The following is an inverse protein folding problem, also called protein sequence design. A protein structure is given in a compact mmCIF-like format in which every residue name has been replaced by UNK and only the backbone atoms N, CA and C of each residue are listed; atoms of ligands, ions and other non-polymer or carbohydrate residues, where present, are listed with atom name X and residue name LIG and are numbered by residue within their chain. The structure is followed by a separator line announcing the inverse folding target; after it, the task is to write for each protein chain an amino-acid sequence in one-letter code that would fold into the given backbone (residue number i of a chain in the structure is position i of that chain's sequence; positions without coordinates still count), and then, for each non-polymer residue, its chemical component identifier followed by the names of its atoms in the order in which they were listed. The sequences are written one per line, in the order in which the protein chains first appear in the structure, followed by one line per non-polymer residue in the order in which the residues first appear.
data_IF_031167185981
#
_entry.id   IF_031167185981
#
_cell.length_a   1.000
_cell.length_b   1.000
_cell.length_c   1.000
_cell.angle_alpha   90.00
_cell.angle_beta   90.00
_cell.angle_gamma   90.00
#
_symmetry.space_group_name_H-M   'P 1'
#
loop_
_entity.id
_entity.type
_entity.pdbx_description
1 polymer ?
#
# COMPACT_ATOMS: atom_id res chain seq x y z
N UNK A 1 -10.43 -20.81 16.62
CA UNK A 1 -9.31 -20.20 17.17
C UNK A 1 -9.99 -18.58 17.80
N UNK A 2 -9.42 -18.53 19.21
CA UNK A 2 -9.94 -17.77 19.97
C UNK A 2 -9.34 -16.18 19.62
N UNK A 3 -10.17 -15.10 19.59
CA UNK A 3 -10.23 -13.91 19.21
C UNK A 3 -10.55 -13.17 20.90
N UNK A 4 -9.31 -12.81 21.36
CA UNK A 4 -9.95 -12.49 23.02
C UNK A 4 -9.94 -10.73 22.53
N UNK A 5 -11.18 -10.23 22.42
CA UNK A 5 -11.66 -8.76 22.67
C UNK A 5 -11.00 -8.03 23.54
N UNK A 6 -10.35 -6.53 23.02
CA UNK A 6 -10.14 -5.46 24.11
C UNK A 6 -11.42 -4.80 24.44
N UNK A 7 -11.94 -5.30 25.73
CA UNK A 7 -12.79 -4.77 26.31
C UNK A 7 -12.25 -3.22 26.87
N UNK A 8 -12.03 -1.74 26.30
CA UNK A 8 -11.89 -0.67 26.98
C UNK A 8 -12.88 -0.01 27.29
N UNK A 9 -13.26 -0.06 28.29
CA UNK A 9 -13.74 1.18 29.52
C UNK A 9 -13.72 2.77 29.57
N UNK A 10 -14.04 2.80 28.40
CA UNK A 10 -14.47 3.96 28.20
C UNK A 10 -15.20 4.99 26.94
N UNK A 11 -16.68 5.37 27.22
CA UNK A 11 -17.44 6.09 26.38
C UNK A 11 -17.28 6.02 24.20
N UNK A 12 -18.35 5.89 23.92
CA UNK A 12 -19.94 6.32 23.89
C UNK A 12 -20.33 5.47 23.17
N UNK A 13 -20.96 3.90 23.34
CA UNK A 13 -21.75 3.23 23.17
C UNK A 13 -21.67 2.62 24.50
N UNK A 14 -23.50 2.99 25.69
CA UNK A 14 -23.90 2.65 26.70
C UNK A 14 -24.19 1.36 26.66
N UNK A 15 -23.73 0.17 25.68
CA UNK A 15 -24.33 -1.38 26.05
C UNK A 15 -23.22 -1.97 26.32
N UNK A 16 -24.06 -2.93 27.66
CA UNK A 16 -22.85 -4.06 27.34
C UNK A 16 -22.78 -4.58 26.53
N UNK A 17 -21.49 -5.88 26.45
CA UNK A 17 -20.78 -6.25 25.20
C UNK A 17 -22.01 -7.25 24.96
N UNK A 18 -22.84 -7.73 25.76
CA UNK A 18 -24.12 -8.87 25.50
C UNK A 18 -24.80 -8.67 24.21
N UNK A 19 -24.63 -7.19 23.64
CA UNK A 19 -25.81 -6.40 22.57
C UNK A 19 -24.76 -6.82 21.13
N UNK A 20 -24.08 -7.49 20.95
CA UNK A 20 -22.83 -7.41 19.56
C UNK A 20 -23.54 -8.30 18.50
N UNK A 21 -25.03 -8.71 18.75
CA UNK A 21 -25.68 -9.53 17.79
C UNK A 21 -26.89 -9.08 16.43
N UNK A 22 -26.09 -7.75 16.50
CA UNK A 22 -27.36 -6.65 15.68
C UNK A 22 -26.78 -7.30 14.17
N UNK A 23 -27.71 -8.17 13.12
CA UNK A 23 -27.25 -7.98 12.01
C UNK A 23 -28.22 -6.92 10.84
N UNK A 24 -27.10 -6.23 9.98
CA UNK A 24 -27.57 -5.67 9.23
C UNK A 24 -28.00 -6.20 7.95
N UNK A 25 -29.23 -5.99 6.96
CA UNK A 25 -29.39 -7.05 5.86
C UNK A 25 -28.65 -6.52 4.99
N UNK A 26 -28.39 -7.89 4.01
CA UNK A 26 -27.15 -7.33 2.56
C UNK A 26 -27.64 -8.30 1.76
N UNK A 27 -28.07 -7.38 0.57
CA UNK A 27 -29.36 -8.09 0.02
C UNK A 27 -28.94 -7.08 -1.64
N UNK A 28 -27.56 -6.99 -2.22
CA UNK A 28 -27.40 -5.85 -3.41
C UNK A 28 -27.89 -6.60 -4.69
N UNK A 29 -28.46 -7.45 -4.91
CA UNK A 29 -29.58 -7.72 -5.92
C UNK A 29 -31.23 -7.97 -6.11
N UNK A 30 -31.44 -7.62 -4.69
CA UNK A 30 -33.03 -7.75 -4.63
C UNK A 30 -33.63 -5.93 -4.02
N UNK A 31 -34.06 -4.96 -4.81
CA UNK A 31 -34.42 -4.02 -4.18
C UNK A 31 -36.34 -4.20 -4.27
N UNK A 32 -36.93 -3.31 -3.21
CA UNK A 32 -38.39 -3.61 -3.05
C UNK A 32 -38.61 -2.81 -4.18
N UNK A 33 -39.59 -3.32 -4.80
CA UNK A 33 -40.65 -2.42 -5.76
C UNK A 33 -41.97 -1.43 -5.24
N UNK A 34 -41.63 -0.83 -4.82
CA UNK A 34 -43.14 0.11 -4.11
C UNK A 34 -44.10 0.30 -5.34
N UNK A 35 -45.24 0.41 -4.52
CA UNK A 35 -46.20 0.39 -5.66
C UNK A 35 -47.80 0.71 -4.46
N UNK A 36 -48.59 1.47 -5.69
CA UNK A 36 -49.58 2.47 -4.75
C UNK A 36 -50.35 1.07 -4.14
N UNK A 37 -50.98 1.32 -2.80
CA UNK A 37 -51.72 0.43 -2.40
C UNK A 37 -50.99 -0.47 -1.55
N UNK A 38 -49.46 -0.72 -1.49
CA UNK A 38 -48.33 -1.73 -0.62
C UNK A 38 -48.64 -1.44 0.71
N UNK A 39 -48.82 -2.31 1.62
CA UNK A 39 -48.37 -2.22 3.02
C UNK A 39 -47.23 -2.57 3.21
N UNK A 40 -46.25 -1.53 3.85
CA UNK A 40 -44.79 -2.32 4.30
C UNK A 40 -44.67 -2.61 5.61
N UNK A 41 -43.77 -3.70 5.67
CA UNK A 41 -43.21 -4.27 7.11
C UNK A 41 -41.88 -4.16 7.09
N UNK A 42 -41.39 -4.59 8.02
CA UNK A 42 -39.92 -4.87 8.87
C UNK A 42 -39.05 -5.35 7.39
N UNK A 43 -39.61 -6.54 7.02
CA UNK A 43 -38.89 -7.07 5.84
C UNK A 43 -38.95 -6.09 4.46
N UNK A 44 -39.70 -5.71 4.42
CA UNK A 44 -39.43 -4.49 3.34
C UNK A 44 -38.51 -3.43 3.14
N UNK A 45 -38.39 -2.55 4.96
CA UNK A 45 -37.32 -1.97 4.89
C UNK A 45 -36.19 -2.18 5.44
N UNK A 46 -35.97 -3.44 5.79
CA UNK A 46 -34.46 -4.43 5.64
C UNK A 46 -34.24 -4.80 4.00
N UNK A 47 -35.25 -4.95 3.45
CA UNK A 47 -34.66 -5.52 1.74
C UNK A 47 -34.47 -3.62 1.23
N UNK A 48 -35.13 -2.89 1.27
CA UNK A 48 -34.14 -0.98 0.82
C UNK A 48 -33.32 -0.82 1.70
N UNK A 49 -33.08 -1.57 3.07
CA UNK A 49 -31.37 -1.31 3.64
C UNK A 49 -30.36 -2.15 3.24
N UNK A 50 -30.95 -3.29 2.85
CA UNK A 50 -29.55 -3.93 1.83
C UNK A 50 -29.19 -3.67 1.10
N UNK A 51 -30.42 -3.42 0.03
CA UNK A 51 -30.43 -3.08 -1.27
C UNK A 51 -28.94 -2.09 -1.34
N UNK A 52 -29.05 -0.98 -0.43
CA UNK A 52 -28.12 -0.19 -1.09
C UNK A 52 -27.00 -0.22 -0.12
N UNK A 53 -26.83 -0.82 1.37
CA UNK A 53 -25.38 -1.63 1.87
C UNK A 53 -24.72 -2.40 1.48
N UNK A 54 -25.82 -3.06 1.01
CA UNK A 54 -24.82 -4.12 0.05
C UNK A 54 -24.39 -4.29 -1.35
N UNK A 55 -25.05 -3.02 -2.17
CA UNK A 55 -24.28 -2.41 -3.20
C UNK A 55 -22.87 -1.57 -3.08
N UNK A 56 -23.11 -0.50 -1.64
CA UNK A 56 -21.75 0.07 -1.10
C UNK A 56 -20.64 -0.73 -0.76
N UNK A 57 -20.99 -2.27 -0.04
CA UNK A 57 -20.01 -3.13 0.11
C UNK A 57 -19.62 -4.04 -1.00
N UNK A 58 -20.13 -3.66 -1.74
CA UNK A 58 -19.85 -4.70 -3.60
C UNK A 58 -18.65 -3.36 -4.07
N UNK A 59 -19.34 -2.45 -4.11
CA UNK A 59 -18.25 -1.25 -4.44
C UNK A 59 -17.15 -1.53 -3.94
N UNK A 60 -17.05 -1.16 -2.57
CA UNK A 60 -15.76 -1.05 -2.00
C UNK A 60 -14.91 -2.33 -2.11
N UNK A 61 -15.74 -3.27 -2.18
CA UNK A 61 -14.74 -4.52 -1.92
C UNK A 61 -14.20 -4.93 -3.80
N UNK A 62 -14.67 -4.83 -4.34
CA UNK A 62 -15.01 -5.20 -5.84
C UNK A 62 -14.03 -4.06 -6.68
N UNK A 63 -13.82 -2.72 -6.31
CA UNK A 63 -13.24 -1.45 -7.04
C UNK A 63 -11.97 -0.96 -6.15
N UNK A 64 -12.53 -0.91 -4.75
CA UNK A 64 -10.74 -0.80 -4.21
C UNK A 64 -10.04 -1.57 -3.62
N UNK A 65 -10.84 -2.66 -3.04
CA UNK A 65 -10.30 -3.92 -2.11
C UNK A 65 -10.52 -3.54 -0.61
N UNK A 66 -9.64 -4.01 0.08
CA UNK A 66 -9.52 -3.48 1.45
C UNK A 66 -8.08 -3.23 1.78
N UNK A 67 -8.30 -2.75 3.40
CA UNK A 67 -7.18 -2.31 4.30
C UNK A 67 -7.55 -0.90 5.11
N UNK A 68 -6.44 -0.49 5.72
CA UNK A 68 -6.42 0.90 6.11
C UNK A 68 -6.41 2.01 5.47
N UNK A 69 -7.22 2.77 5.42
CA UNK A 69 -7.73 4.24 4.31
C UNK A 69 -6.85 5.46 5.31
N UNK A 70 -6.96 5.58 6.21
CA UNK A 70 -6.10 6.67 7.04
C UNK A 70 -6.13 6.04 8.51
N UNK A 71 -5.37 6.90 9.41
CA UNK A 71 -5.01 6.31 10.50
C UNK A 71 -5.15 5.32 11.22
N UNK A 72 -5.22 4.24 12.46
CA UNK A 72 -5.10 3.04 13.18
C UNK A 72 -3.50 3.18 13.38
N UNK A 73 -2.85 4.44 13.87
CA UNK A 73 -1.65 4.64 14.30
C UNK A 73 -1.43 3.50 16.09
N UNK A 74 -0.65 2.76 15.70
CA UNK A 74 -0.39 1.98 17.23
C UNK A 74 0.65 2.34 17.72
N UNK A 75 0.80 3.10 18.80
CA UNK A 75 1.61 3.54 19.82
C UNK A 75 1.41 2.25 21.20
N UNK A 76 2.68 2.45 21.83
CA UNK A 76 3.12 2.10 23.07
C UNK A 76 3.61 2.69 24.18
N UNK A 77 2.64 3.30 24.95
CA UNK A 77 3.43 4.09 26.23
C UNK A 77 3.92 3.03 27.22
N UNK A 78 5.00 2.83 27.39
CA UNK A 78 6.21 1.72 28.12
C UNK A 78 5.73 2.49 29.76
N UNK A 79 5.57 3.92 29.85
CA UNK A 79 5.72 4.27 31.34
C UNK A 79 4.46 3.77 31.80
N UNK A 80 3.11 3.93 31.16
CA UNK A 80 1.74 2.70 31.32
C UNK A 80 1.65 1.35 31.14
N UNK A 81 2.37 1.03 30.63
CA UNK A 81 2.26 -0.39 30.01
C UNK A 81 0.90 -0.67 28.97
N UNK A 82 1.01 0.11 28.11
CA UNK A 82 -0.74 0.72 27.76
C UNK A 82 -0.18 0.63 25.95
N UNK A 83 -0.95 -0.26 25.44
CA UNK A 83 -1.33 0.10 23.85
C UNK A 83 -2.15 1.17 23.69
N UNK A 84 -2.06 1.83 22.36
CA UNK A 84 -2.80 2.97 22.41
C UNK A 84 -2.72 2.84 20.71
N UNK A 85 -4.25 2.17 20.31
CA UNK A 85 -4.44 3.00 18.57
C UNK A 85 -5.82 4.03 18.82
N UNK A 86 -5.05 4.94 17.53
CA UNK A 86 -5.38 5.82 17.26
C UNK A 86 -6.56 5.93 16.52
N UNK A 87 -7.73 6.79 16.31
CA UNK A 87 -8.74 7.32 15.24
C UNK A 87 -8.06 6.92 13.65
N UNK A 88 -9.38 6.18 12.81
CA UNK A 88 -8.88 5.83 11.74
C UNK A 88 -10.13 5.13 10.98
N UNK A 89 -9.82 4.84 9.19
CA UNK A 89 -11.30 4.71 8.78
C UNK A 89 -10.33 2.97 8.04
N UNK A 90 -10.92 2.50 8.14
CA UNK A 90 -10.07 1.05 7.45
C UNK A 90 -11.53 0.50 6.12
N UNK A 91 -10.99 -0.51 5.69
CA UNK A 91 -12.58 -1.13 5.10
C UNK A 91 -11.87 -2.34 5.11
N UNK A 92 -13.21 -3.67 5.50
CA UNK A 92 -12.31 -4.97 5.42
C UNK A 92 -12.88 -5.82 4.33
N UNK A 93 -12.09 -7.07 4.34
CA UNK A 93 -11.89 -7.79 3.31
C UNK A 93 -13.55 -8.01 2.57
N UNK A 94 -14.89 -7.84 3.24
CA UNK A 94 -16.34 -8.05 2.92
C UNK A 94 -17.00 -6.78 2.47
N UNK A 95 -16.04 -5.36 2.66
CA UNK A 95 -16.73 -4.44 1.99
C UNK A 95 -16.93 -3.08 3.01
N UNK A 96 -16.93 -3.71 4.36
CA UNK A 96 -17.22 -3.17 5.68
C UNK A 96 -16.68 -2.04 5.80
N UNK A 97 -17.05 -1.30 6.22
CA UNK A 97 -16.14 0.42 6.80
C UNK A 97 -16.28 -0.26 8.39
N UNK A 98 -14.75 0.34 8.84
CA UNK A 98 -13.97 0.77 10.09
C UNK A 98 -13.61 1.39 10.30
N UNK A 99 -14.77 2.15 10.67
CA UNK A 99 -14.26 3.78 11.38
C UNK A 99 -14.29 3.77 12.79
N UNK A 100 -13.33 4.26 13.34
CA UNK A 100 -12.77 4.59 14.55
C UNK A 100 -12.80 5.55 15.28
N UNK A 101 -13.69 6.40 15.48
CA UNK A 101 -14.05 7.76 15.60
C UNK A 101 -13.00 8.53 17.15
N UNK A 102 -12.29 7.33 17.88
CA UNK A 102 -11.94 7.85 19.19
C UNK A 102 -10.40 7.03 19.46
N UNK A 103 -9.21 7.33 20.36
CA UNK A 103 -8.56 6.43 20.81
C UNK A 103 -8.99 5.04 21.76
N UNK A 104 -8.40 4.32 21.47
CA UNK A 104 -8.39 3.21 22.24
C UNK A 104 -7.44 3.03 23.23
N UNK A 105 -7.36 2.56 24.19
CA UNK A 105 -6.22 2.33 25.30
C UNK A 105 -6.40 0.93 25.93
N UNK A 106 -5.61 0.05 25.86
CA UNK A 106 -5.53 -1.30 26.70
C UNK A 106 -3.89 -1.20 27.38
N UNK A 107 -4.06 -1.70 28.51
CA UNK A 107 -3.47 -2.25 29.29
C UNK A 107 -3.00 -3.74 28.92
N UNK A 108 -1.95 -3.79 28.57
CA UNK A 108 -1.01 -4.84 28.85
C UNK A 108 -0.92 -5.67 29.77
N UNK A 109 -0.96 -5.78 31.14
CA UNK A 109 -0.97 -6.68 31.81
C UNK A 109 -2.08 -6.81 32.54
N UNK A 110 -3.23 -5.73 32.33
CA UNK A 110 -4.39 -6.33 32.92
C UNK A 110 -4.94 -7.26 32.02
N UNK A 111 -4.67 -7.03 30.54
CA UNK A 111 -5.29 -7.66 29.53
C UNK A 111 -4.77 -9.31 29.55
N UNK A 112 -3.04 -9.47 29.79
CA UNK A 112 -2.27 -10.90 30.48
C UNK A 112 -3.05 -11.00 31.46
N UNK A 113 -3.44 -10.73 32.56
CA UNK A 113 -4.33 -11.15 33.47
C UNK A 113 -5.17 -11.56 33.53
N UNK A 114 -6.19 -11.28 32.65
CA UNK A 114 -7.33 -11.60 31.96
C UNK A 114 -7.44 -13.06 30.93
N UNK A 115 -6.49 -12.91 30.10
CA UNK A 115 -6.31 -14.18 28.69
C UNK A 115 -5.30 -14.58 28.58
N UNK A 116 -4.31 -14.98 29.92
CA UNK A 116 -3.16 -15.79 29.82
C UNK A 116 -3.83 -17.38 30.18
N UNK A 117 -5.38 -17.57 30.34
CA UNK A 117 -5.91 -18.94 30.67
C UNK A 117 -6.82 -19.14 29.76
N UNK A 118 -6.44 -18.03 28.70
CA UNK A 118 -6.72 -18.76 27.08
C UNK A 118 -6.08 -20.09 26.20
N UNK A 119 -7.35 -20.68 25.64
CA UNK A 119 -6.81 -21.92 24.88
C UNK A 119 -5.30 -21.89 24.01
N UNK A 120 -5.56 -20.44 23.46
CA UNK A 120 -4.45 -19.59 23.06
C UNK A 120 -3.18 -19.70 23.53
N UNK A 121 -3.03 -19.94 24.70
CA UNK A 121 -1.95 -19.64 25.12
C UNK A 121 -1.47 -20.60 26.01
N UNK A 122 -2.32 -22.15 25.78
CA UNK A 122 -2.43 -23.42 27.01
C UNK A 122 -0.70 -23.86 26.51
N UNK A 123 -0.31 -23.48 25.52
CA UNK A 123 0.80 -24.10 24.98
C UNK A 123 2.05 -23.72 25.91
N UNK A 124 2.44 -22.53 26.42
CA UNK A 124 3.25 -22.00 26.74
C UNK A 124 3.78 -22.15 28.22
N UNK A 125 5.33 -22.26 28.27
CA UNK A 125 6.06 -23.30 29.16
C UNK A 125 5.41 -22.47 30.98
N UNK A 126 5.75 -21.19 30.74
CA UNK A 126 5.46 -20.32 31.70
C UNK A 126 4.53 -19.52 31.52
N UNK A 127 3.43 -19.20 32.37
CA UNK A 127 2.27 -17.93 32.18
C UNK A 127 3.03 -17.05 33.26
N UNK A 128 3.87 -16.91 34.24
CA UNK A 128 3.79 -15.95 35.27
C UNK A 128 5.47 -15.26 34.64
N UNK A 129 6.38 -16.07 33.48
CA UNK A 129 6.96 -14.80 32.62
C UNK A 129 7.38 -15.45 31.58
N UNK A 130 7.42 -14.36 30.81
CA UNK A 130 6.47 -14.99 28.81
C UNK A 130 7.01 -13.99 28.14
N UNK A 131 7.60 -14.32 26.80
CA UNK A 131 8.23 -13.43 25.76
C UNK A 131 7.12 -14.05 24.66
N UNK A 132 6.61 -13.69 23.66
CA UNK A 132 5.74 -13.65 22.73
C UNK A 132 5.67 -12.77 21.62
N UNK A 133 4.81 -12.90 20.53
CA UNK A 133 4.50 -12.23 19.64
C UNK A 133 2.91 -12.15 19.31
N UNK A 134 2.37 -10.74 19.38
CA UNK A 134 1.14 -10.46 19.17
C UNK A 134 0.57 -9.45 18.11
N UNK A 135 -0.37 -10.20 17.59
CA UNK A 135 -0.78 -8.99 16.19
C UNK A 135 -2.55 -8.15 17.23
N UNK A 136 -2.11 -6.81 16.74
CA UNK A 136 -3.35 -6.01 16.86
C UNK A 136 -4.36 -6.26 15.63
N UNK A 137 -5.27 -6.51 16.20
CA UNK A 137 -6.44 -6.94 15.11
C UNK A 137 -7.55 -5.86 15.12
N UNK A 138 -8.21 -5.67 14.16
CA UNK A 138 -9.17 -4.90 13.80
C UNK A 138 -10.57 -5.58 13.25
N UNK A 139 -11.51 -5.69 13.92
CA UNK A 139 -12.66 -6.65 13.35
C UNK A 139 -13.94 -5.96 13.33
N UNK A 140 -15.04 -5.92 12.60
CA UNK A 140 -16.33 -5.38 12.25
C UNK A 140 -17.24 -6.16 13.20
N UNK A 141 -17.65 -5.18 13.81
CA UNK A 141 -18.91 -5.77 14.86
C UNK A 141 -20.35 -5.18 14.59
N UNK A 142 -21.26 -5.43 15.20
CA UNK A 142 -22.62 -4.50 15.16
C UNK A 142 -23.12 -4.76 16.22
N UNK A 143 -23.92 -3.46 17.05
CA UNK A 143 -24.33 -3.52 18.53
C UNK A 143 -25.84 -3.02 18.61
N UNK A 144 -26.47 -3.74 19.08
CA UNK A 144 -27.95 -3.41 19.13
C UNK A 144 -28.04 -2.22 20.05
N UNK A 145 -28.86 -1.14 19.98
CA UNK A 145 -28.63 0.16 20.64
C UNK A 145 -30.19 0.48 20.99
N UNK A 146 -30.40 1.40 21.74
CA UNK A 146 -31.44 1.75 22.04
C UNK A 146 -32.84 1.34 22.36
N UNK A 147 -32.77 0.20 23.55
CA UNK A 147 -33.89 -0.34 23.97
C UNK A 147 -35.02 0.49 24.20
N UNK A 148 -36.12 0.03 23.05
CA UNK A 148 -37.75 0.68 23.44
C UNK A 148 -38.56 -0.51 23.49
N UNK A 149 -39.42 -0.14 24.41
CA UNK A 149 -40.71 -0.78 24.06
C UNK A 149 -41.51 -1.15 22.72
N UNK A 150 -41.50 -2.72 23.61
CA UNK A 150 -41.93 -3.29 21.82
C UNK A 150 -43.27 -3.98 22.48
N UNK A 151 -44.49 -4.09 21.27
CA UNK A 151 -45.33 -5.42 21.32
C UNK A 151 -44.59 -6.85 21.24
N UNK A 152 -45.13 -7.49 23.05
CA UNK A 152 -44.62 -8.63 23.02
C UNK A 152 -44.85 -9.69 21.42
N UNK A 153 -44.14 -10.67 21.55
CA UNK A 153 -44.78 -11.60 20.96
C UNK A 153 -45.43 -12.40 21.80
N UNK A 154 -46.90 -12.78 21.34
CA UNK A 154 -47.81 -13.25 22.16
C UNK A 154 -47.57 -15.06 22.13
N UNK A 155 -46.53 -15.51 21.70
CA UNK A 155 -46.17 -16.98 21.53
C UNK A 155 -44.96 -17.04 22.69
N UNK A 156 -44.39 -15.88 23.13
CA UNK A 156 -43.36 -15.88 23.78
C UNK A 156 -43.69 -15.54 24.86
N UNK A 157 -43.82 -16.68 25.94
CA UNK A 157 -44.27 -16.85 27.40
C UNK A 157 -44.19 -15.79 28.38
N UNK A 158 -44.62 -15.43 29.05
CA UNK A 158 -44.61 -14.24 29.82
C UNK A 158 -43.43 -13.75 31.01
N UNK A 159 -42.24 -14.29 30.82
CA UNK A 159 -41.03 -14.29 31.09
C UNK A 159 -40.20 -13.03 29.87
N UNK A 160 -40.82 -12.90 28.90
CA UNK A 160 -39.95 -11.61 28.01
C UNK A 160 -40.47 -10.76 28.37
N UNK A 161 -39.45 -8.98 28.24
CA UNK A 161 -39.87 -8.31 28.72
C UNK A 161 -40.38 -7.07 27.04
N UNK A 162 -41.48 -6.66 27.31
CA UNK A 162 -41.45 -6.17 26.08
C UNK A 162 -40.85 -4.83 25.39
N UNK A 163 -39.65 -5.46 25.43
CA UNK A 163 -38.52 -4.46 25.10
C UNK A 163 -37.96 -4.83 23.92
N UNK A 164 -37.52 -3.95 22.71
CA UNK A 164 -36.42 -4.36 21.30
C UNK A 164 -35.58 -3.11 21.51
N UNK A 165 -34.45 -3.26 20.66
CA UNK A 165 -33.26 -2.38 20.11
C UNK A 165 -34.03 -1.90 18.57
N UNK A 166 -34.28 -0.61 18.78
CA UNK A 166 -34.54 0.48 18.08
C UNK A 166 -33.73 1.06 17.16
N UNK A 167 -32.12 0.09 16.98
CA UNK A 167 -31.15 0.86 16.29
C UNK A 167 -29.81 -0.37 16.45
N UNK A 168 -29.55 -0.50 15.11
CA UNK A 168 -27.91 -1.20 14.71
C UNK A 168 -26.92 -0.21 14.38
N UNK A 169 -25.92 -0.59 15.35
CA UNK A 169 -24.43 0.40 15.20
C UNK A 169 -23.78 -0.64 14.42
N UNK A 170 -22.56 0.03 13.68
CA UNK A 170 -21.72 -0.82 13.29
C UNK A 170 -20.21 0.11 13.53
N UNK A 171 -19.46 -0.42 14.74
CA UNK A 171 -18.31 -0.56 15.82
C UNK A 171 -17.47 -1.32 15.34
N UNK A 172 -16.16 -1.15 14.66
CA UNK A 172 -14.91 -1.91 14.60
C UNK A 172 -14.83 -2.62 16.33
N UNK A 173 -14.46 -3.67 16.47
CA UNK A 173 -14.01 -4.27 17.26
C UNK A 173 -12.45 -4.70 17.21
N UNK A 174 -11.71 -3.78 18.32
CA UNK A 174 -10.20 -4.38 18.52
C UNK A 174 -9.89 -5.59 19.11
N UNK A 175 -9.08 -6.75 19.15
CA UNK A 175 -8.41 -7.46 19.59
C UNK A 175 -6.92 -7.62 19.62
N UNK A 176 -6.29 -8.28 21.05
CA UNK A 176 -5.02 -8.86 20.83
C UNK A 176 -5.14 -10.09 20.67
N UNK A 177 -4.08 -11.06 19.59
CA UNK A 177 -4.12 -12.46 19.45
C UNK A 177 -2.77 -13.03 19.37
N UNK A 178 -2.40 -14.63 19.71
CA UNK A 178 -1.10 -14.98 19.21
C UNK A 178 -0.70 -14.19 17.63
N UNK A 179 0.42 -14.12 17.30
CA UNK A 179 0.90 -13.95 16.03
C UNK A 179 1.28 -14.98 15.03
N UNK A 180 0.22 -14.88 14.05
CA UNK A 180 0.26 -16.06 12.68
C UNK A 180 1.23 -15.93 11.98
N UNK A 181 1.81 -16.71 11.46
CA UNK A 181 2.64 -17.06 10.57
C UNK A 181 1.94 -15.93 9.14
N UNK A 182 2.42 -15.25 8.69
CA UNK A 182 1.80 -14.33 7.44
C UNK A 182 1.14 -15.33 6.76
N UNK A 183 -0.29 -15.53 6.74
CA UNK A 183 -1.17 -16.73 5.83
C UNK A 183 -0.09 -16.33 4.30
N UNK A 184 -0.53 -18.12 3.86
CA UNK A 184 0.31 -17.67 2.54
C UNK A 184 -1.36 -16.95 1.55
N UNK A 185 -0.86 -15.44 1.53
CA UNK A 185 -1.51 -14.73 0.72
C UNK A 185 -2.67 -15.52 -0.13
N UNK A 186 -3.62 -15.33 -0.05
CA UNK A 186 -4.70 -15.92 -1.31
C UNK A 186 -4.40 -15.09 -2.83
N UNK A 187 -3.95 -15.83 -3.61
CA UNK A 187 -3.60 -15.45 -4.57
C UNK A 187 -4.10 -13.93 -5.24
N UNK A 188 -3.31 -13.11 -5.50
CA UNK A 188 -3.95 -11.56 -5.40
C UNK A 188 -4.62 -11.58 -7.01
N UNK A 189 -5.83 -10.66 -6.93
CA UNK A 189 -6.50 -10.64 -7.53
C UNK A 189 -5.85 -10.02 -9.01
N UNK A 190 -6.60 -10.04 -10.24
CA UNK A 190 -5.70 -9.62 -11.63
C UNK A 190 -4.28 -10.05 -11.87
N UNK A 191 -4.34 -11.67 -11.60
CA UNK A 191 -2.38 -12.01 -12.07
C UNK A 191 -1.83 -11.70 -12.91
N UNK A 192 -2.44 -11.72 -14.39
CA UNK A 192 -1.54 -11.32 -15.45
C UNK A 192 -1.38 -10.09 -15.71
N UNK A 193 -2.30 -8.98 -15.06
CA UNK A 193 -1.86 -7.70 -14.92
C UNK A 193 -0.57 -7.31 -13.91
N UNK A 194 -0.70 -8.05 -12.91
CA UNK A 194 0.46 -7.86 -11.68
C UNK A 194 1.69 -8.14 -12.63
N UNK A 195 1.34 -9.70 -13.69
CA UNK A 195 3.05 -10.33 -14.22
C UNK A 195 3.57 -8.75 -15.12
N UNK A 196 2.69 -8.23 -15.90
CA UNK A 196 2.81 -7.26 -16.37
C UNK A 196 3.44 -6.17 -16.06
N UNK A 197 2.80 -5.92 -15.03
CA UNK A 197 3.29 -4.79 -13.94
C UNK A 197 4.95 -4.81 -12.94
N UNK A 198 5.27 -6.25 -13.27
CA UNK A 198 6.32 -6.49 -12.47
C UNK A 198 6.08 -6.68 -10.75
N UNK A 199 4.67 -7.13 -10.20
CA UNK A 199 4.52 -7.17 -9.28
C UNK A 199 3.99 -8.65 -8.79
N UNK A 200 4.43 -9.73 -9.90
CA UNK A 200 3.94 -10.89 -9.61
C UNK A 200 5.14 -11.56 -10.72
N UNK A 201 5.70 -12.54 -10.30
CA UNK A 201 6.87 -13.54 -10.97
C UNK A 201 6.29 -14.17 -11.84
N UNK A 202 6.34 -14.06 -13.52
CA UNK A 202 5.83 -15.16 -14.35
C UNK A 202 6.12 -16.43 -13.89
N UNK A 203 4.54 -17.48 -14.00
CA UNK A 203 4.97 -18.74 -13.89
C UNK A 203 4.29 -19.42 -15.28
N UNK A 204 4.20 -20.91 -15.39
CA UNK A 204 4.00 -21.52 -16.94
C UNK A 204 3.36 -21.02 -17.31
N UNK A 205 1.49 -20.77 -16.16
CA UNK A 205 0.31 -20.24 -16.98
C UNK A 205 0.15 -19.01 -17.89
N UNK A 206 1.42 -18.07 -17.37
CA UNK A 206 1.44 -16.99 -18.18
C UNK A 206 2.11 -17.03 -19.11
N UNK A 207 2.43 -18.17 -19.29
CA UNK A 207 3.37 -17.90 -21.03
C UNK A 207 3.03 -17.29 -22.25
N UNK A 208 1.37 -17.12 -22.31
CA UNK A 208 0.98 -16.19 -23.13
C UNK A 208 1.45 -14.65 -23.06
N UNK A 209 1.50 -14.19 -22.10
CA UNK A 209 2.22 -12.93 -21.65
C UNK A 209 3.51 -12.97 -22.40
N UNK A 210 4.33 -13.84 -22.18
CA UNK A 210 5.93 -13.76 -22.38
C UNK A 210 6.04 -14.07 -23.89
N UNK A 211 5.22 -14.67 -23.86
CA UNK A 211 5.41 -14.69 -25.70
C UNK A 211 5.00 -13.84 -26.44
N UNK A 212 3.61 -13.09 -26.41
CA UNK A 212 3.12 -12.05 -26.74
C UNK A 212 4.57 -10.69 -26.60
N UNK A 213 4.97 -10.69 -25.95
CA UNK A 213 5.85 -9.82 -25.28
C UNK A 213 7.47 -10.28 -25.98
N UNK A 214 7.76 -11.44 -26.77
CA UNK A 214 8.71 -11.76 -27.44
C UNK A 214 8.22 -11.19 -28.58
N UNK A 215 7.10 -11.48 -29.32
CA UNK A 215 6.40 -11.11 -30.52
C UNK A 215 6.74 -10.07 -31.03
N UNK A 216 5.91 -9.11 -29.40
CA UNK A 216 6.10 -7.38 -30.27
C UNK A 216 7.72 -6.83 -30.08
N UNK A 217 9.05 -7.60 -29.32
CA UNK A 217 10.35 -7.27 -29.29
C UNK A 217 10.84 -7.81 -30.49
N UNK A 218 10.06 -8.57 -31.59
CA UNK A 218 10.51 -8.73 -32.86
C UNK A 218 10.32 -8.16 -34.28
N UNK A 219 8.93 -7.03 -33.73
CA UNK A 219 8.54 -6.43 -34.99
C UNK A 219 9.63 -5.35 -35.12
N UNK A 220 9.31 -4.26 -36.24
CA UNK A 220 9.93 -3.44 -37.05
C UNK A 220 9.62 -2.29 -35.10
N UNK A 221 10.72 -1.26 -35.30
CA UNK A 221 10.70 0.05 -33.96
C UNK A 221 8.89 0.81 -34.21
N UNK A 222 8.16 1.20 -35.49
CA UNK A 222 7.21 1.89 -36.06
C UNK A 222 5.91 1.21 -35.52
N UNK A 223 5.80 -0.44 -35.26
CA UNK A 223 5.09 -1.28 -35.44
C UNK A 223 4.74 -1.21 -33.61
N UNK A 224 5.98 -1.31 -33.23
CA UNK A 224 5.76 -1.60 -31.98
C UNK A 224 4.87 -1.11 -30.60
N UNK A 225 4.90 0.66 -30.67
CA UNK A 225 3.88 1.13 -30.01
C UNK A 225 2.48 1.10 -29.93
N UNK A 226 1.88 0.33 -31.53
CA UNK A 226 0.31 0.01 -31.67
C UNK A 226 0.46 -1.16 -30.77
N UNK A 227 1.37 -2.22 -30.98
CA UNK A 227 1.17 -3.66 -30.36
C UNK A 227 1.66 -3.59 -29.04
N UNK A 228 1.72 -2.90 -28.14
CA UNK A 228 2.30 -2.52 -27.01
C UNK A 228 0.96 -2.56 -26.54
N UNK A 229 0.11 -1.39 -26.69
CA UNK A 229 -1.07 -0.60 -26.74
C UNK A 229 -1.85 -1.77 -26.43
N UNK A 230 -1.91 -2.67 -27.66
CA UNK A 230 -2.97 -3.86 -27.97
C UNK A 230 -2.53 -4.79 -26.90
N UNK A 231 -1.54 -5.21 -26.30
CA UNK A 231 -1.13 -6.22 -25.51
C UNK A 231 -1.53 -5.63 -24.39
N UNK A 232 -1.65 -4.57 -23.81
CA UNK A 232 -2.49 -3.56 -22.47
C UNK A 232 -3.51 -3.96 -22.59
N UNK A 233 -4.07 -4.03 -23.92
CA UNK A 233 -5.89 -4.27 -23.84
C UNK A 233 -6.22 -5.55 -23.40
N UNK A 234 -5.11 -5.98 -24.27
CA UNK A 234 -5.49 -7.67 -24.37
C UNK A 234 -5.01 -8.25 -22.63
N UNK A 235 -4.12 -8.01 -21.96
CA UNK A 235 -4.10 -8.53 -20.51
C UNK A 235 -5.20 -8.00 -20.20
N UNK A 236 -5.20 -6.75 -19.45
CA UNK A 236 -6.99 -5.93 -19.04
C UNK A 236 -8.02 -6.80 -19.12
N UNK A 237 -8.24 -7.24 -20.41
CA UNK A 237 -9.50 -8.18 -20.74
C UNK A 237 -9.28 -9.71 -20.35
N UNK A 238 -7.76 -10.44 -20.55
CA UNK A 238 -7.75 -11.49 -19.73
C UNK A 238 -7.71 -11.44 -18.38
N UNK A 239 -6.99 -10.29 -17.60
CA UNK A 239 -7.11 -10.48 -16.28
C UNK A 239 -8.40 -10.51 -15.43
N UNK A 240 -9.00 -9.22 -16.46
CA UNK A 240 -10.47 -9.21 -15.70
C UNK A 240 -11.60 -10.73 -15.68
N UNK A 241 -11.28 -11.19 -17.02
CA UNK A 241 -12.02 -12.02 -17.35
C UNK A 241 -11.71 -13.60 -16.30
N UNK A 242 -10.64 -13.68 -15.69
CA UNK A 242 -10.08 -14.57 -14.89
C UNK A 242 -10.04 -14.17 -13.31
N UNK A 243 -10.61 -12.89 -13.11
CA UNK A 243 -10.51 -12.72 -11.60
C UNK A 243 -12.30 -13.01 -11.44
N UNK A 244 -12.12 -13.50 -10.10
CA UNK A 244 -13.31 -13.79 -9.46
C UNK A 244 -14.14 -12.66 -8.16
N UNK A 245 -14.65 -12.50 -7.70
CA UNK A 245 -15.47 -11.63 -6.52
C UNK A 245 -14.74 -11.73 -5.57
N UNK A 246 -13.78 -10.68 -4.76
CA UNK A 246 -13.03 -11.05 -4.02
C UNK A 246 -13.56 -11.39 -2.77
N UNK A 247 -15.34 -11.79 -2.64
CA UNK A 247 -16.10 -12.54 -1.66
C UNK A 247 -15.51 -13.90 -2.01
N UNK A 248 -15.59 -14.62 -3.16
CA UNK A 248 -15.37 -15.98 -3.50
C UNK A 248 -14.37 -16.51 -2.70
N UNK A 249 -13.46 -15.63 -2.49
CA UNK A 249 -12.39 -16.17 -2.47
C UNK A 249 -12.02 -16.08 -0.17
N UNK A 250 -13.22 -15.53 0.31
CA UNK A 250 -12.80 -16.16 1.87
C UNK A 250 -14.11 -16.82 2.07
N UNK A 251 -13.39 -17.19 3.00
CA UNK A 251 -14.19 -18.92 3.49
C UNK A 251 -15.68 -18.25 4.47
N UNK A 252 -16.38 -18.77 4.19
CA UNK A 252 -18.00 -18.29 4.97
C UNK A 252 -17.45 -17.98 6.45
N UNK A 253 -16.76 -18.78 7.41
CA UNK A 253 -16.38 -18.18 8.75
C UNK A 253 -15.17 -17.58 8.91
N UNK A 254 -14.79 -16.23 7.95
CA UNK A 254 -14.00 -15.61 7.74
C UNK A 254 -14.38 -14.18 8.48
N UNK A 255 -14.12 -14.02 9.34
CA UNK A 255 -14.41 -12.92 9.59
C UNK A 255 -13.97 -11.53 8.87
N UNK A 256 -13.28 -11.55 8.10
CA UNK A 256 -12.99 -10.75 7.34
C UNK A 256 -11.59 -9.30 8.09
N UNK A 257 -11.30 -9.59 9.04
CA UNK A 257 -10.36 -8.82 9.71
C UNK A 257 -9.41 -8.55 8.96
N UNK A 258 -9.06 -6.96 9.89
CA UNK A 258 -7.06 -6.69 9.25
C UNK A 258 -6.23 -6.60 10.83
N UNK A 259 -4.69 -6.96 10.57
CA UNK A 259 -4.25 -6.58 11.23
C UNK A 259 -3.70 -5.14 10.89
N UNK A 260 -3.65 -4.67 12.27
CA UNK A 260 -2.81 -3.14 12.34
C UNK A 260 -1.82 -3.31 12.42
N UNK A 261 -1.05 -3.68 13.07
CA UNK A 261 0.48 -3.97 13.65
C UNK A 261 0.46 -5.09 14.18
N UNK A 262 1.68 -5.44 14.60
CA UNK A 262 2.67 -6.74 15.17
C UNK A 262 3.40 -6.36 16.06
N UNK A 263 3.62 -7.11 17.43
CA UNK A 263 4.30 -6.66 18.41
C UNK A 263 5.30 -8.16 18.45
N UNK A 264 6.37 -7.38 18.46
CA UNK A 264 7.62 -8.26 18.78
C UNK A 264 8.06 -8.85 19.75
N UNK A 265 8.11 -9.32 20.17
CA UNK A 265 8.90 -9.51 21.87
C UNK A 265 8.54 -9.12 22.42
N UNK A 266 6.77 -9.18 23.03
CA UNK A 266 6.38 -8.52 23.69
C UNK A 266 6.89 -9.62 25.47
N UNK A 267 6.99 -8.62 26.42
CA UNK A 267 7.41 -9.55 27.55
C UNK A 267 6.73 -9.07 28.33
N UNK A 268 6.01 -10.43 29.29
CA UNK A 268 4.75 -10.27 30.08
C UNK A 268 5.31 -11.20 31.30
N UNK A 269 5.74 -10.80 32.42
CA UNK A 269 5.85 -10.81 33.70
C UNK A 269 5.50 -10.67 34.97
N UNK A 270 5.06 -11.34 35.99
CA UNK A 270 4.85 -11.05 37.56
C UNK A 270 5.93 -11.02 38.96
N UNK A 271 6.27 -9.88 39.04
CA UNK A 271 6.82 -9.15 39.96
C UNK A 271 6.09 -8.90 41.45
N UNK A 272 6.78 -7.92 42.27
CA UNK A 272 6.39 -8.11 43.67
C UNK A 272 4.94 -6.38 43.27
N UNK A 273 4.97 -6.16 42.65
CA UNK A 273 3.72 -5.19 41.93
C UNK A 273 2.59 -5.59 41.06
N UNK A 274 3.05 -7.02 40.56
CA UNK A 274 1.75 -7.21 39.78
C UNK A 274 2.35 -7.76 38.90
N UNK A 275 1.54 -7.70 38.11
CA UNK A 275 1.73 -8.01 36.31
C UNK A 275 2.14 -6.86 35.57
N UNK A 276 3.49 -7.04 35.15
CA UNK A 276 4.16 -6.09 33.77
C UNK A 276 4.36 -6.68 32.41
N UNK A 277 4.82 -5.22 31.81
CA UNK A 277 4.96 -5.72 30.67
C UNK A 277 6.02 -4.93 30.05
N UNK A 278 6.69 -5.27 28.79
CA UNK A 278 8.05 -4.67 28.53
C UNK A 278 7.83 -4.63 27.11
N UNK A 279 7.99 -4.05 25.73
CA UNK A 279 8.35 -4.45 24.48
C UNK A 279 9.49 -3.15 24.01
N UNK A 280 10.41 -3.98 23.36
CA UNK A 280 11.55 -3.12 23.40
C UNK A 280 11.84 -2.54 22.02
N UNK A 281 10.58 -2.80 21.10
CA UNK A 281 10.45 -2.31 19.89
C UNK A 281 9.50 -1.58 19.89
N UNK A 282 9.48 -0.64 18.91
CA UNK A 282 7.70 0.22 18.95
C UNK A 282 6.79 -1.21 17.89
N UNK A 283 5.56 -0.97 18.16
CA UNK A 283 4.61 -1.86 17.29
C UNK A 283 4.94 -1.35 15.81
N UNK A 284 5.54 -2.67 14.86
CA UNK A 284 5.31 -3.00 13.66
C UNK A 284 4.29 -2.96 12.66
N UNK A 285 4.26 -1.41 11.89
CA UNK A 285 2.85 -1.33 10.64
C UNK A 285 2.91 -1.76 9.87
N UNK A 286 4.49 -2.24 9.39
CA UNK A 286 4.49 -2.11 7.79
C UNK A 286 3.80 -3.22 7.01
N UNK A 287 3.34 -4.25 7.76
CA UNK A 287 2.75 -5.34 7.32
C UNK A 287 1.63 -5.38 7.32
N UNK A 288 0.75 -4.20 7.45
CA UNK A 288 -0.78 -3.87 7.69
C UNK A 288 -1.05 -3.88 5.93
N UNK A 289 -2.60 -3.97 5.70
CA UNK A 289 -3.16 -3.85 4.52
C UNK A 289 -3.36 -2.56 4.60
N UNK A 290 -2.89 -1.89 2.76
CA UNK A 290 -3.05 -0.25 3.42
C UNK A 290 -4.20 0.03 2.03
N UNK A 291 -5.05 0.51 2.05
CA UNK A 291 -5.84 0.83 1.32
C UNK A 291 -5.64 2.69 0.65
N UNK A 292 -5.08 2.86 -0.34
CA UNK A 292 -4.73 3.87 -1.04
C UNK A 292 -5.68 4.94 -1.43
N UNK A 293 -6.01 6.28 -1.70
CA UNK A 293 -7.42 6.59 -2.60
C UNK A 293 -6.93 6.36 -4.02
N UNK A 294 -8.24 6.18 -4.54
CA UNK A 294 -7.75 6.43 -6.16
C UNK A 294 -7.20 7.95 -6.94
N UNK A 295 -7.77 8.83 -6.40
CA UNK A 295 -7.29 9.73 -7.19
C UNK A 295 -5.51 9.40 -6.63
N UNK A 296 -4.79 9.31 -5.99
CA UNK A 296 -3.25 9.06 -5.01
C UNK A 296 -3.04 8.09 -6.38
N UNK A 297 -3.19 7.19 -6.51
CA UNK A 297 -3.30 5.92 -7.55
C UNK A 297 -3.05 5.91 -8.69
N UNK A 298 -4.04 6.84 -9.44
CA UNK A 298 -4.02 7.16 -10.85
C UNK A 298 -2.57 9.12 -10.75
N UNK A 299 -2.21 9.59 -9.84
CA UNK A 299 -1.37 10.54 -9.84
C UNK A 299 -0.22 9.44 -10.33
N UNK A 300 -0.10 8.45 -9.40
CA UNK A 300 1.23 7.78 -9.58
C UNK A 300 1.68 7.14 -10.60
N UNK A 301 0.39 7.00 -11.18
CA UNK A 301 0.88 5.93 -12.37
C UNK A 301 0.86 6.89 -13.56
N UNK A 302 0.09 8.13 -13.52
CA UNK A 302 0.55 9.23 -14.51
C UNK A 302 1.74 10.29 -14.50
N UNK A 303 2.37 9.56 -13.25
CA UNK A 303 3.60 10.52 -13.04
C UNK A 303 4.82 9.67 -14.17
N UNK A 304 5.35 10.70 -14.94
CA UNK A 304 7.04 10.31 -15.90
C UNK A 304 7.52 9.36 -14.79
N UNK A 305 7.59 8.18 -15.87
CA UNK A 305 9.05 7.28 -15.05
C UNK A 305 8.05 6.45 -14.24
N UNK A 306 6.96 6.43 -13.79
CA UNK A 306 6.64 5.44 -13.13
C UNK A 306 5.60 4.02 -13.80
N UNK A 307 4.63 4.99 -14.51
CA UNK A 307 4.21 3.68 -15.35
C UNK A 307 4.33 3.34 -17.12
N UNK A 308 5.29 2.99 -17.01
CA UNK A 308 5.67 2.34 -18.08
C UNK A 308 7.19 1.45 -18.25
N UNK A 309 6.09 -0.19 -18.07
CA UNK A 309 7.13 -1.15 -17.89
C UNK A 309 7.54 -1.54 -19.49
N UNK A 310 8.56 -1.05 -19.34
CA UNK A 310 9.61 -0.87 -20.99
C UNK A 310 9.05 0.01 -22.20
N UNK A 311 8.61 1.30 -22.42
CA UNK A 311 8.31 1.64 -23.46
C UNK A 311 9.91 2.28 -23.65
N UNK A 312 10.35 2.15 -24.75
CA UNK A 312 12.07 2.25 -24.98
C UNK A 312 12.16 3.77 -24.88
N UNK A 313 12.81 3.94 -23.61
CA UNK A 313 13.20 5.39 -23.93
C UNK A 313 13.89 5.94 -25.04
N UNK A 314 13.16 6.70 -25.65
CA UNK A 314 13.63 7.45 -27.11
C UNK A 314 15.50 7.87 -27.00
N UNK A 315 15.76 8.85 -25.74
CA UNK A 315 16.85 9.32 -25.56
C UNK A 315 18.23 8.65 -25.12
N UNK A 316 19.64 8.89 -25.28
CA UNK A 316 20.29 8.82 -24.47
C UNK A 316 20.30 8.73 -22.94
N UNK A 317 20.91 7.66 -21.66
CA UNK A 317 20.46 8.44 -20.15
C UNK A 317 22.01 7.71 -19.81
N UNK A 318 22.43 8.56 -18.56
CA UNK A 318 23.68 8.04 -18.06
C UNK A 318 23.12 6.48 -17.24
N UNK A 319 24.49 5.71 -17.42
CA UNK A 319 24.09 4.50 -16.59
C UNK A 319 23.87 4.33 -15.44
N UNK A 320 22.90 3.47 -14.39
CA UNK A 320 23.20 3.78 -12.81
C UNK A 320 24.40 3.75 -12.75
N UNK A 321 25.25 4.15 -11.76
CA UNK A 321 26.74 4.36 -11.23
C UNK A 321 27.75 4.56 -12.54
N UNK A 322 27.31 5.63 -13.78
CA UNK A 322 27.64 5.89 -14.60
C UNK A 322 28.55 7.08 -14.73
N UNK A 323 28.47 7.98 -13.88
CA UNK A 323 28.76 8.39 -13.51
C UNK A 323 30.46 8.57 -12.66
N UNK A 324 31.76 8.80 -12.58
CA UNK A 324 32.73 8.52 -11.87
C UNK A 324 33.78 9.77 -12.06
N UNK A 325 34.61 10.09 -10.68
CA UNK A 325 35.44 10.87 -10.88
C UNK A 325 37.19 10.10 -10.30
N UNK A 326 38.07 10.82 -11.24
CA UNK A 326 39.57 9.81 -11.33
C UNK A 326 40.39 11.79 -11.21
N UNK A 327 40.69 12.32 -10.00
CA UNK A 327 41.15 13.38 -10.09
C UNK A 327 40.35 14.30 -10.73
N UNK A 328 41.02 15.05 -11.83
CA UNK A 328 40.56 16.25 -12.35
C UNK A 328 39.45 15.71 -13.49
N UNK A 329 39.46 14.51 -14.03
CA UNK A 329 38.34 13.77 -15.03
C UNK A 329 37.17 13.01 -14.46
N UNK A 330 36.47 13.59 -14.88
CA UNK A 330 34.82 13.20 -14.48
C UNK A 330 34.25 12.23 -16.33
N UNK A 331 34.12 10.93 -15.64
CA UNK A 331 33.34 10.00 -16.40
C UNK A 331 32.23 9.60 -16.28
N UNK A 332 31.28 9.86 -17.66
CA UNK A 332 30.45 9.46 -17.84
C UNK A 332 29.47 8.38 -18.96
N UNK A 333 28.99 7.14 -18.25
CA UNK A 333 28.63 6.31 -18.99
C UNK A 333 27.29 6.23 -19.32
N UNK A 334 26.99 6.28 -20.85
CA UNK A 334 25.72 6.12 -21.33
C UNK A 334 25.02 4.77 -21.48
N UNK A 335 24.18 4.78 -21.81
CA UNK A 335 23.14 3.16 -21.72
C UNK A 335 22.92 3.32 -23.54
N UNK A 336 23.00 4.35 -24.07
CA UNK A 336 23.16 4.60 -25.86
C UNK A 336 24.37 5.07 -26.34
N UNK A 337 24.60 4.45 -27.81
CA UNK A 337 25.41 5.60 -28.33
C UNK A 337 24.89 6.92 -28.75
N UNK A 338 25.71 7.80 -28.39
CA UNK A 338 26.32 9.14 -28.74
C UNK A 338 26.28 9.46 -30.23
N UNK A 339 25.15 10.68 -30.65
CA UNK A 339 25.88 11.80 -31.97
C UNK A 339 27.14 12.16 -31.40
N UNK A 340 28.20 11.92 -31.71
CA UNK A 340 29.48 12.56 -31.51
C UNK A 340 29.62 14.25 -31.72
N UNK A 341 28.62 14.99 -32.92
CA UNK A 341 28.75 16.34 -33.35
C UNK A 341 27.95 17.03 -32.33
N UNK A 342 26.97 16.21 -31.59
CA UNK A 342 26.37 16.63 -30.32
C UNK A 342 26.87 17.08 -28.97
N UNK A 343 28.21 16.46 -28.39
CA UNK A 343 29.49 16.19 -27.86
C UNK A 343 30.02 17.25 -27.81
N UNK A 344 29.37 18.34 -26.71
CA UNK A 344 30.18 19.93 -26.64
C UNK A 344 30.15 20.33 -25.47
N UNK A 345 30.62 21.19 -24.78
CA UNK A 345 31.00 22.15 -23.87
C UNK A 345 29.65 22.74 -23.01
N UNK A 346 28.64 22.96 -23.99
CA UNK A 346 27.50 23.93 -23.58
C UNK A 346 26.81 22.55 -23.08
N UNK A 347 26.93 21.74 -23.99
CA UNK A 347 25.64 20.14 -23.31
C UNK A 347 26.05 19.95 -21.79
N UNK A 348 26.95 20.52 -20.98
CA UNK A 348 27.55 19.96 -19.63
C UNK A 348 27.64 21.11 -18.97
N UNK A 349 26.49 20.71 -17.59
CA UNK A 349 27.35 21.78 -16.64
C UNK A 349 27.70 20.75 -15.28
N UNK A 350 28.91 21.16 -14.78
CA UNK A 350 29.54 20.66 -13.71
C UNK A 350 29.52 21.66 -12.88
N UNK A 351 29.05 21.03 -11.38
CA UNK A 351 28.92 22.14 -10.32
C UNK A 351 29.54 21.48 -9.26
N UNK A 352 30.07 22.68 -8.41
CA UNK A 352 30.69 21.46 -6.74
C UNK A 352 29.78 22.51 -5.61
N UNK A 353 29.05 21.67 -4.81
CA UNK A 353 28.50 22.16 -3.38
C UNK A 353 29.19 22.36 -2.07
N UNK A 354 29.85 23.15 -1.85
CA UNK A 354 30.70 23.61 -0.47
C UNK A 354 29.61 23.95 0.34
N UNK A 355 30.42 25.24 1.58
CA UNK A 355 30.12 25.37 2.58
C UNK A 355 29.84 27.21 2.06
N UNK A 356 29.47 28.03 1.26
CA UNK A 356 29.14 28.36 0.77
C UNK A 356 28.00 28.68 -0.78
N UNK A 357 27.49 27.31 -1.00
CA UNK A 357 26.57 26.78 -1.76
C UNK A 357 27.29 26.39 -3.13
N UNK A 358 26.31 26.64 -4.20
CA UNK A 358 26.95 26.09 -5.20
C UNK A 358 27.68 26.67 -6.22
N UNK A 359 28.33 25.92 -6.70
CA UNK A 359 29.71 27.18 -7.49
C UNK A 359 30.01 26.03 -9.13
N UNK A 360 29.97 26.89 -10.36
CA UNK A 360 30.63 26.47 -11.44
C UNK A 360 31.72 25.98 -11.50
N UNK A 361 31.95 24.27 -11.72
CA UNK A 361 33.24 24.02 -11.82
C UNK A 361 33.59 24.30 -14.03
N UNK A 362 34.89 24.65 -13.85
CA UNK A 362 35.49 25.00 -15.43
C UNK A 362 36.22 23.64 -15.90
N UNK A 363 35.84 23.57 -17.59
CA UNK A 363 36.42 22.58 -18.24
C UNK A 363 38.13 22.99 -18.83
N UNK A 364 38.99 22.42 -18.99
CA UNK A 364 40.30 22.43 -19.46
C UNK A 364 40.13 22.61 -20.93
N UNK A 365 39.34 21.48 -21.17
CA UNK A 365 39.58 21.04 -22.55
C UNK A 365 38.08 20.75 -23.22
N UNK A 366 37.94 20.40 -24.26
CA UNK A 366 36.31 20.05 -24.97
C UNK A 366 36.15 18.51 -24.35
N UNK A 367 34.90 18.24 -23.80
CA UNK A 367 34.18 17.02 -23.89
C UNK A 367 34.92 15.71 -24.82
N UNK A 368 35.14 14.71 -24.73
CA UNK A 368 35.68 13.76 -25.60
C UNK A 368 34.69 12.79 -25.22
N UNK A 369 34.32 12.33 -26.63
CA UNK A 369 33.67 10.89 -26.34
C UNK A 369 34.02 9.66 -27.21
N UNK A 370 33.97 8.64 -26.82
CA UNK A 370 34.51 6.94 -26.72
C UNK A 370 33.67 6.20 -27.19
N UNK A 371 32.96 6.05 -28.57
CA UNK A 371 31.67 5.22 -29.33
C UNK A 371 31.98 3.56 -28.39
N UNK A 372 33.41 3.67 -28.65
CA UNK A 372 33.70 2.05 -27.85
C UNK A 372 33.40 1.55 -26.35
N UNK A 373 32.93 2.43 -26.01
CA UNK A 373 32.92 2.46 -24.33
C UNK A 373 31.62 2.93 -24.18
N UNK A 374 30.99 3.83 -24.95
CA UNK A 374 30.01 5.00 -24.82
C UNK A 374 30.33 6.10 -23.69
N UNK A 375 31.51 5.91 -23.54
CA UNK A 375 31.93 7.45 -22.79
C UNK A 375 32.31 8.20 -23.06
N UNK A 376 31.23 9.71 -22.59
CA UNK A 376 32.14 10.97 -22.17
C UNK A 376 32.88 11.16 -21.02
N UNK A 377 34.01 12.08 -21.41
CA UNK A 377 35.42 12.03 -20.79
C UNK A 377 35.05 13.74 -20.54
N UNK A 378 35.08 14.13 -19.06
CA UNK A 378 35.13 15.94 -18.48
C UNK A 378 36.70 16.06 -18.17
N UNK A 379 37.52 17.27 -18.69
CA UNK A 379 38.62 17.32 -18.03
C UNK A 379 38.12 18.75 -17.23
N UNK A 380 38.31 19.08 -15.82
CA UNK A 380 38.12 20.62 -15.15
C UNK A 380 39.28 20.86 -15.29
N UNK A 381 39.22 22.17 -15.17
CA UNK A 381 40.13 22.87 -15.35
C UNK A 381 41.33 23.32 -14.02
N UNK A 382 40.57 22.62 -13.09
CA UNK A 382 41.19 22.72 -11.74
C UNK A 382 40.74 21.22 -10.79
N UNK A 383 41.30 20.93 -9.82
CA UNK A 383 41.13 19.88 -9.14
C UNK A 383 39.64 20.44 -8.24
N UNK A 384 38.65 19.42 -7.68
CA UNK A 384 37.64 20.11 -7.11
C UNK A 384 37.47 20.49 -5.46
N UNK A 385 37.20 21.52 -5.46
CA UNK A 385 37.44 22.21 -3.84
C UNK A 385 37.50 21.15 -2.56
N UNK A 386 38.30 20.84 -1.94
CA UNK A 386 38.67 19.96 -0.60
C UNK A 386 37.06 19.72 0.20
N UNK A 387 36.64 20.88 0.45
CA UNK A 387 35.39 21.41 1.03
C UNK A 387 34.45 21.29 0.32
N UNK A 388 34.42 20.76 -0.53
CA UNK A 388 33.07 20.09 -1.41
C UNK A 388 32.32 18.83 -0.91
N UNK A 389 31.17 18.91 -0.96
CA UNK A 389 30.62 17.70 -0.03
C UNK A 389 29.50 17.13 -1.27
N UNK A 390 29.42 17.59 -2.26
CA UNK A 390 28.92 17.12 -3.90
C UNK A 390 29.01 17.83 -5.00
N UNK A 391 29.22 16.55 -5.49
CA UNK A 391 29.69 17.13 -7.17
C UNK A 391 28.18 17.06 -8.24
N UNK A 392 27.50 17.63 -8.48
CA UNK A 392 26.42 17.34 -10.00
C UNK A 392 26.96 17.72 -10.83
N UNK A 393 26.53 17.07 -11.66
CA UNK A 393 27.12 16.82 -13.21
C UNK A 393 25.61 17.09 -14.08
N UNK A 394 25.13 18.24 -14.98
CA UNK A 394 24.03 18.05 -15.68
C UNK A 394 24.16 18.08 -16.95
N UNK A 395 23.42 16.61 -18.10
CA UNK A 395 23.46 16.66 -19.12
C UNK A 395 22.45 17.89 -19.70
N UNK A 396 22.66 18.60 -20.85
CA UNK A 396 21.33 19.05 -21.38
C UNK A 396 20.56 17.79 -22.27
N UNK A 397 19.44 17.89 -21.98
CA UNK A 397 18.30 17.11 -23.40
C UNK A 397 17.74 17.83 -23.79
N UNK A 398 17.23 19.48 -23.56
CA UNK A 398 16.42 20.46 -23.96
C UNK A 398 17.23 21.52 -24.45
N UNK A 399 16.38 22.17 -25.05
CA UNK A 399 16.86 23.35 -25.99
C UNK A 399 17.48 23.61 -26.94
N UNK A 400 18.13 24.36 -27.58
CA UNK A 400 18.50 24.24 -29.12
C UNK A 400 19.47 23.84 -29.87
N UNK A 401 20.60 23.31 -28.75
CA UNK A 401 21.41 22.74 -28.73
C UNK A 401 21.69 21.08 -27.85
N UNK A 402 20.67 20.05 -28.38
CA UNK A 402 20.86 19.38 -26.66
C UNK A 402 21.83 18.10 -27.25
N UNK A 403 22.32 17.65 -26.10
CA UNK A 403 22.59 16.20 -26.70
C UNK A 403 21.83 15.26 -27.17
N UNK A 404 22.56 14.44 -28.22
CA UNK A 404 21.85 13.59 -29.34
C UNK A 404 22.23 12.08 -29.19
N UNK A 405 21.85 11.30 -29.05
CA UNK A 405 21.91 10.14 -29.27
C UNK A 405 22.27 9.55 -30.48
N UNK A 406 23.13 8.61 -31.16
CA UNK A 406 22.89 8.30 -32.44
C UNK A 406 21.88 8.07 -33.29
N UNK A 407 21.01 7.64 -32.54
CA UNK A 407 19.25 7.94 -32.67
C UNK A 407 18.83 9.13 -33.43
N UNK A 408 20.03 10.52 -32.82
CA UNK A 408 18.84 11.82 -32.84
C UNK A 408 17.95 12.05 -32.19
N UNK A 409 17.45 11.20 -31.27
CA UNK A 409 16.20 11.86 -30.24
C UNK A 409 17.54 12.33 -29.40
N UNK A 410 16.89 13.23 -28.29
CA UNK A 410 17.72 14.08 -27.63
C UNK A 410 17.89 13.61 -25.98
N UNK A 411 18.79 13.83 -25.30
CA UNK A 411 19.23 12.70 -24.31
C UNK A 411 17.97 12.81 -23.23
N UNK A 412 17.60 12.00 -22.32
CA UNK A 412 16.32 11.92 -21.34
C UNK A 412 14.93 11.80 -21.90
N UNK A 413 14.58 12.30 -23.53
CA UNK A 413 13.65 12.00 -24.19
C UNK A 413 13.03 10.93 -24.11
N UNK A 414 11.52 11.22 -23.31
CA UNK A 414 10.94 9.77 -22.93
C UNK A 414 9.92 9.39 -24.24
N UNK A 415 9.76 9.89 -25.36
CA UNK A 415 9.95 9.15 -26.37
C UNK A 415 10.42 9.82 -27.87
N UNK A 416 10.39 9.09 -29.39
CA UNK A 416 11.06 9.72 -30.56
C UNK A 416 10.65 11.24 -30.92
N UNK A 417 9.62 11.22 -29.91
CA UNK A 417 8.47 12.73 -30.90
C UNK A 417 8.99 13.94 -29.76
N UNK A 418 9.36 13.31 -28.92
CA UNK A 418 9.00 14.43 -27.49
C UNK A 418 10.57 14.74 -27.23
N UNK A 419 10.74 16.14 -26.85
CA UNK A 419 11.92 17.45 -26.52
C UNK A 419 12.91 16.04 -25.08
N UNK A 420 13.97 16.50 -25.18
CA UNK A 420 14.74 16.09 -24.01
C UNK A 420 14.76 16.92 -23.03
N UNK A 421 14.88 15.88 -21.82
CA UNK A 421 14.72 16.28 -20.18
C UNK A 421 16.33 16.53 -20.17
N UNK A 422 16.88 17.54 -19.07
CA UNK A 422 18.29 17.61 -18.70
C UNK A 422 18.31 16.64 -17.60
N UNK A 423 19.19 16.13 -17.21
CA UNK A 423 19.56 14.66 -16.51
C UNK A 423 20.69 15.32 -15.10
N UNK A 424 20.60 15.35 -13.92
CA UNK A 424 21.12 15.42 -13.00
C UNK A 424 21.76 14.18 -12.53
N UNK A 425 23.00 14.07 -12.53
CA UNK A 425 23.50 13.17 -11.17
C UNK A 425 24.53 13.67 -10.50
N UNK A 426 24.78 12.95 -9.63
CA UNK A 426 25.75 13.66 -8.07
C UNK A 426 26.60 12.42 -7.57
N UNK A 427 27.54 13.09 -7.36
CA UNK A 427 28.47 12.19 -6.63
C UNK A 427 29.13 13.01 -5.40
N UNK A 428 29.87 12.02 -4.59
CA UNK A 428 30.65 13.40 -3.26
C UNK A 428 31.62 13.50 -3.94
N UNK A 429 31.68 14.73 -3.53
CA UNK A 429 32.86 15.83 -3.78
C UNK A 429 34.37 15.31 -3.08
N UNK A 430 34.40 14.98 -1.81
CA UNK A 430 35.90 14.25 -1.26
C UNK A 430 35.33 12.61 -1.06
#
# INVERSE_FOLDING_TARGET
MGSAEITASGCACGGSCDSCAGSLPDAPDCAIHYHFGMLLGVEDFRAEQGFHLGHARRHQRALHGYGVVYGYAVEHDAAKQELKVLPGLAVDRRGRDLALDAAQCLSLPAWWDKHRGDDAFAELPNLDDVTLDLEVVLCYASCLSRPVPAIADPCAGDNQPGIAYSRICEAPSLSLRRAQPAAAASAPPYRLLRVLLGLAAPEPADSWLSTAQADIAALPPDERAPAEAALWQAVLARATAHTADPLDALADDDPGCLVLARLHGLHLFKDAQGWQSSLAAAPDIDQRPSLLPSQLLQAALLRPGVAAPGIPLGGPRLKPGGLSRSGTSLRLDFDQDLAAASVSSSVFSVQAFGPAGWSPLAYSDPPSYSPASRRVTLNLSAPVPADASLIRVTVRGSGTTPLLGANLLPAGAPSPDQDGLDISNQIAGS
#
